data_IF_902127151173
#
_entry.id   IF_902127151173
#
_cell.length_a   1.000
_cell.length_b   1.000
_cell.length_c   1.000
_cell.angle_alpha   90.00
_cell.angle_beta   90.00
_cell.angle_gamma   90.00
#
_symmetry.space_group_name_H-M   'P 1'
#
loop_
_entity.id
_entity.type
_entity.pdbx_description
1 polymer ?
#
# COMPACT_ATOMS: atom_id res chain seq x y z
N UNK A 1 14.54 18.43 -5.08
CA UNK A 1 13.56 17.28 -5.43
C UNK A 1 12.10 17.83 -5.28
N UNK A 2 11.57 18.63 -4.57
CA UNK A 2 9.68 19.24 -4.64
C UNK A 2 9.97 19.99 -5.65
N UNK A 3 10.61 21.64 -5.67
CA UNK A 3 10.36 22.19 -6.94
C UNK A 3 10.59 21.87 -8.38
N UNK A 4 11.51 21.21 -8.86
CA UNK A 4 11.52 20.54 -10.02
C UNK A 4 10.65 19.63 -10.40
N UNK A 5 9.63 19.17 -9.47
CA UNK A 5 8.64 17.92 -9.93
C UNK A 5 7.39 18.33 -9.82
N UNK A 6 7.22 20.11 -9.11
CA UNK A 6 5.98 20.95 -9.79
C UNK A 6 6.05 21.27 -11.17
N UNK A 7 7.17 21.65 -11.62
CA UNK A 7 7.20 22.30 -13.09
C UNK A 7 7.30 20.72 -14.34
N UNK A 8 7.61 20.07 -14.19
CA UNK A 8 7.99 18.64 -14.56
C UNK A 8 7.59 17.55 -14.07
N UNK A 9 5.71 17.58 -13.84
CA UNK A 9 5.66 15.88 -13.42
C UNK A 9 6.27 14.87 -13.71
N UNK A 10 6.68 13.66 -13.31
CA UNK A 10 7.03 12.61 -13.84
C UNK A 10 5.55 11.95 -14.09
N UNK A 11 5.66 11.44 -15.80
CA UNK A 11 4.50 10.72 -16.48
C UNK A 11 4.77 9.08 -15.98
N UNK A 12 5.52 8.68 -15.62
CA UNK A 12 6.08 7.30 -14.61
C UNK A 12 5.83 7.29 -13.51
N UNK A 13 5.25 7.70 -12.82
CA UNK A 13 4.70 8.21 -11.04
C UNK A 13 4.29 6.64 -10.44
N UNK A 14 4.69 5.57 -11.51
CA UNK A 14 3.93 3.98 -11.01
C UNK A 14 4.93 3.42 -9.88
N UNK A 15 4.02 2.51 -9.40
CA UNK A 15 4.58 1.20 -8.36
C UNK A 15 4.81 0.08 -9.47
N UNK A 16 6.34 -0.20 -9.50
CA UNK A 16 6.92 -1.22 -10.58
C UNK A 16 7.13 -2.71 -9.77
N UNK A 17 5.78 -2.48 -8.91
CA UNK A 17 6.28 -3.77 -7.71
C UNK A 17 4.70 -4.01 -7.14
N UNK A 18 3.95 -4.91 -6.64
CA UNK A 18 2.57 -5.21 -6.52
C UNK A 18 3.16 -4.29 -4.95
N UNK A 19 1.66 -3.76 -5.04
CA UNK A 19 1.50 -3.33 -3.11
C UNK A 19 0.46 -3.77 -2.40
N UNK A 20 0.68 -3.50 -1.06
CA UNK A 20 -0.42 -3.84 -0.03
C UNK A 20 -0.79 -2.79 0.22
N UNK A 21 -1.53 -1.91 0.39
CA UNK A 21 -2.83 -1.05 1.17
C UNK A 21 -3.77 -1.51 2.38
N UNK A 22 -2.67 -1.04 3.35
CA UNK A 22 -3.35 -1.19 4.79
C UNK A 22 -4.34 0.26 5.56
N UNK A 23 -5.65 0.37 5.17
CA UNK A 23 -6.21 1.18 5.65
C UNK A 23 -6.81 1.68 7.01
N UNK A 24 -6.12 2.48 8.04
CA UNK A 24 -6.84 2.40 9.75
C UNK A 24 -7.94 3.05 8.92
N UNK A 25 -9.23 2.10 9.12
CA UNK A 25 -10.28 3.25 9.22
C UNK A 25 -11.18 4.24 10.14
N UNK A 26 -10.24 4.33 11.02
CA UNK A 26 -10.90 5.03 12.18
C UNK A 26 -9.23 6.43 12.61
N UNK A 27 -8.78 6.67 11.48
CA UNK A 27 -7.07 7.87 11.68
C UNK A 27 -8.19 8.82 11.24
N UNK A 28 -7.61 9.74 12.35
CA UNK A 28 -8.09 11.33 12.33
C UNK A 28 -7.23 12.12 11.00
N UNK A 29 -6.35 11.09 10.48
CA UNK A 29 -5.86 12.11 9.80
C UNK A 29 -5.80 12.44 8.50
N UNK A 30 -6.46 10.88 8.09
CA UNK A 30 -6.26 10.17 6.65
C UNK A 30 -7.52 9.15 6.41
N UNK A 31 -8.67 10.32 5.84
CA UNK A 31 -9.63 9.40 5.66
C UNK A 31 -9.87 8.19 4.53
N UNK A 32 -10.18 7.15 4.62
CA UNK A 32 -9.89 6.03 3.65
C UNK A 32 -10.30 6.24 2.08
N UNK A 33 -11.51 7.85 1.98
CA UNK A 33 -11.42 8.14 0.55
C UNK A 33 -10.51 8.41 -0.12
N UNK A 34 -9.32 9.10 0.41
CA UNK A 34 -7.92 9.18 -0.16
C UNK A 34 -7.61 8.26 -0.69
N UNK A 35 -7.74 7.06 -0.96
CA UNK A 35 -6.93 5.93 -1.55
C UNK A 35 -7.74 5.09 -2.51
N UNK A 36 -8.98 6.07 -3.01
CA UNK A 36 -9.99 5.13 -3.84
C UNK A 36 -8.90 5.04 -4.83
N UNK A 37 -8.09 6.30 -5.56
CA UNK A 37 -7.37 6.13 -6.90
C UNK A 37 -6.06 5.54 -6.58
N UNK A 38 -6.04 5.41 -5.95
CA UNK A 38 -4.39 4.52 -5.78
C UNK A 38 -4.25 3.55 -6.54
N UNK A 39 -5.31 2.69 -7.33
CA UNK A 39 -5.31 1.35 -8.01
C UNK A 39 -4.71 1.99 -9.54
N UNK A 40 -4.64 3.35 -9.34
CA UNK A 40 -4.46 3.87 -11.08
C UNK A 40 -3.21 3.74 -10.97
N UNK A 41 -2.14 4.14 -10.02
CA UNK A 41 -1.03 4.27 -10.05
C UNK A 41 -0.04 2.44 -9.59
N UNK A 42 -1.02 1.21 -9.27
CA UNK A 42 -0.15 0.02 -9.16
C UNK A 42 -0.71 -0.86 -10.39
N UNK A 43 -0.06 0.03 -11.56
CA UNK A 43 -0.04 -1.59 -12.66
C UNK A 43 0.07 -3.01 -12.32
N UNK A 44 1.06 -3.24 -11.66
CA UNK A 44 1.72 -4.60 -11.20
C UNK A 44 0.30 -5.34 -9.98
N UNK A 45 -0.87 -4.49 -9.51
CA UNK A 45 -1.86 -5.23 -8.98
C UNK A 45 -1.83 -4.73 -7.48
N UNK A 46 -2.89 -4.52 -7.09
CA UNK A 46 -3.04 -4.04 -5.57
C UNK A 46 -4.02 -4.43 -4.70
N UNK A 47 -3.04 -5.06 -3.18
CA UNK A 47 -4.31 -6.15 -2.49
C UNK A 47 -4.64 -4.65 -1.50
N UNK A 48 -5.88 -4.74 -0.67
CA UNK A 48 -6.52 -3.82 0.38
C UNK A 48 -6.72 -4.39 1.79
N UNK A 49 -6.16 -4.01 2.55
CA UNK A 49 -6.48 -4.02 4.13
C UNK A 49 -7.08 -3.14 4.77
N UNK A 50 -8.72 -3.29 4.98
CA UNK A 50 -8.96 -2.21 5.97
C UNK A 50 -9.42 -2.99 7.28
N UNK A 51 -9.20 -2.03 8.74
CA UNK A 51 -9.08 -2.35 10.03
C UNK A 51 -9.46 -1.25 10.73
N UNK A 52 -10.67 -1.41 11.26
CA UNK A 52 -10.99 -0.41 12.07
C UNK A 52 -9.95 -0.18 13.40
N UNK A 53 -9.15 0.69 12.91
CA UNK A 53 -7.82 1.29 13.72
C UNK A 53 -7.51 2.52 13.78
N UNK A 54 -7.08 3.03 14.48
CA UNK A 54 -6.51 4.84 14.29
C UNK A 54 -5.11 4.54 13.81
N UNK A 55 -4.68 6.18 13.61
CA UNK A 55 -3.22 6.29 12.33
C UNK A 55 -2.02 5.07 13.32
N UNK A 56 -2.23 5.50 14.79
CA UNK A 56 -0.53 4.20 14.90
C UNK A 56 -0.78 2.96 15.05
N UNK A 57 -1.64 2.17 13.83
CA UNK A 57 -1.71 0.47 13.57
C UNK A 57 -0.60 0.15 14.23
N UNK A 58 0.35 0.02 13.87
CA UNK A 58 2.44 -0.31 14.05
C UNK A 58 2.32 -0.59 15.49
N UNK A 59 1.85 0.42 16.34
CA UNK A 59 2.22 0.45 17.66
C UNK A 59 0.55 -0.33 18.41
N UNK A 60 -0.33 -0.02 17.82
CA UNK A 60 -1.70 -0.45 18.63
C UNK A 60 -1.96 -2.01 18.35
N UNK A 61 -1.61 -2.33 16.85
CA UNK A 61 -1.52 -4.16 16.50
C UNK A 61 -0.55 -4.42 15.95
N UNK A 62 0.90 -4.75 16.54
CA UNK A 62 2.07 -4.81 15.50
C UNK A 62 1.73 -6.34 15.33
N UNK A 63 1.60 -6.96 15.98
CA UNK A 63 1.05 -8.46 15.25
C UNK A 63 0.35 -9.03 14.32
N UNK A 64 -0.83 -8.20 14.03
CA UNK A 64 -1.58 -7.71 13.01
C UNK A 64 -1.15 -7.00 12.02
N UNK A 65 -0.22 -6.15 12.27
CA UNK A 65 0.53 -5.83 10.37
C UNK A 65 1.15 -6.61 10.15
N UNK A 66 2.34 -7.25 11.20
CA UNK A 66 3.37 -8.29 10.72
C UNK A 66 2.80 -9.05 10.15
N UNK A 67 1.97 -9.90 10.41
CA UNK A 67 1.11 -10.92 9.73
C UNK A 67 0.54 -10.53 8.62
N UNK A 68 0.06 -9.58 8.42
CA UNK A 68 -0.46 -8.96 7.16
C UNK A 68 0.95 -8.95 5.87
N UNK A 69 1.63 -8.27 6.49
CA UNK A 69 3.18 -8.38 5.82
C UNK A 69 3.79 -9.84 4.96
N UNK A 70 3.85 -10.09 6.43
CA UNK A 70 4.36 -12.05 6.21
C UNK A 70 3.53 -12.97 4.99
N UNK A 71 2.13 -12.25 5.32
CA UNK A 71 1.33 -13.04 4.45
C UNK A 71 1.23 -12.57 2.87
N UNK A 72 1.47 -11.15 2.91
CA UNK A 72 1.33 -11.04 1.72
C UNK A 72 2.99 -11.20 0.87
N UNK A 73 4.07 -11.25 1.59
CA UNK A 73 5.19 -11.79 1.14
C UNK A 73 5.30 -13.12 0.44
N UNK A 74 4.64 -14.12 1.55
CA UNK A 74 4.65 -15.51 1.09
C UNK A 74 3.71 -15.31 -0.32
N UNK A 75 2.67 -14.99 -0.26
CA UNK A 75 1.93 -14.64 -1.56
C UNK A 75 2.86 -14.36 -2.74
N UNK A 76 3.30 -13.64 -2.80
CA UNK A 76 4.31 -13.06 -3.82
C UNK A 76 6.03 -13.64 -4.38
N UNK A 77 6.01 -14.79 -3.17
CA UNK A 77 7.57 -15.65 -3.57
C UNK A 77 6.79 -16.90 -4.10
N UNK A 78 5.60 -17.31 -3.61
CA UNK A 78 5.09 -18.37 -4.52
C UNK A 78 4.36 -18.36 -5.72
N UNK A 79 3.86 -16.49 -6.11
CA UNK A 79 3.96 -17.08 -7.51
C UNK A 79 4.74 -16.52 -8.65
N UNK A 80 5.62 -15.79 -8.06
CA UNK A 80 7.07 -15.66 -8.51
C UNK A 80 7.69 -16.78 -9.10
N UNK A 81 7.72 -17.83 -8.06
CA UNK A 81 8.10 -19.22 -8.29
C UNK A 81 7.50 -19.79 -9.77
N UNK A 82 6.10 -19.75 -10.19
CA UNK A 82 5.13 -19.93 -11.19
C UNK A 82 5.58 -19.34 -12.25
N UNK A 83 6.25 -18.51 -12.50
CA UNK A 83 6.53 -16.97 -13.64
C UNK A 83 8.11 -17.61 -14.51
N UNK A 84 9.11 -18.48 -13.66
CA UNK A 84 9.92 -18.75 -14.12
C UNK A 84 10.26 -20.50 -14.77
#
# INVERSE_FOLDING_TARGET
NILPRLRRPRPDAFAHVPVQLVIPTRDAFLSPYLYDKVGDWTPRGLRRRAVPAKHWLPRSRPELLAGWIADFVADREELGEGED
#
